data_IF_597301125319
#
_entry.id   IF_597301125319
#
_cell.length_a   1.000
_cell.length_b   1.000
_cell.length_c   1.000
_cell.angle_alpha   90.00
_cell.angle_beta   90.00
_cell.angle_gamma   90.00
#
_symmetry.space_group_name_H-M   'P 1'
#
loop_
_entity.id
_entity.type
_entity.pdbx_description
1 polymer ?
#
# COMPACT_ATOMS: atom_id res chain seq x y z
N UNK A 1 -18.46 37.22 38.98
CA UNK A 1 -19.35 37.07 37.88
C UNK A 1 -19.24 37.44 36.50
N UNK A 2 -18.19 36.86 35.38
CA UNK A 2 -18.27 36.85 34.46
C UNK A 2 -17.53 35.62 33.61
N UNK A 3 -18.09 34.87 33.38
CA UNK A 3 -17.47 33.89 32.72
C UNK A 3 -16.99 34.29 31.26
N UNK A 4 -15.84 34.08 30.40
CA UNK A 4 -15.41 34.64 29.17
C UNK A 4 -15.31 33.03 28.21
N UNK A 5 -16.35 32.36 27.47
CA UNK A 5 -17.06 31.99 26.43
C UNK A 5 -15.56 31.35 25.82
N UNK A 6 -15.14 30.19 25.32
CA UNK A 6 -14.40 29.55 24.79
C UNK A 6 -14.98 29.86 22.86
N UNK A 7 -13.59 30.10 22.33
CA UNK A 7 -14.44 29.29 20.78
C UNK A 7 -14.07 28.01 20.50
N UNK A 8 -15.20 27.53 20.07
CA UNK A 8 -14.82 25.92 19.15
C UNK A 8 -14.20 26.60 18.19
N UNK A 9 -12.75 25.89 17.94
CA UNK A 9 -12.29 25.53 16.85
C UNK A 9 -12.50 24.35 16.31
N UNK A 10 -13.38 24.18 15.59
CA UNK A 10 -13.70 23.01 14.70
C UNK A 10 -12.35 22.76 13.92
N UNK A 11 -11.51 21.83 14.39
CA UNK A 11 -10.63 21.02 13.29
C UNK A 11 -11.69 20.16 12.51
N UNK A 12 -12.03 21.46 10.81
CA UNK A 12 -12.23 20.60 10.18
C UNK A 12 -10.79 20.35 9.84
N UNK A 13 -10.15 19.04 10.01
CA UNK A 13 -9.09 18.29 9.45
C UNK A 13 -9.62 18.02 8.10
N UNK A 14 -9.55 18.75 6.87
CA UNK A 14 -9.93 18.41 5.59
C UNK A 14 -8.59 17.39 5.57
N UNK A 15 -9.19 16.17 5.62
CA UNK A 15 -8.39 14.74 6.05
C UNK A 15 -7.84 14.70 4.77
N UNK A 16 -6.82 15.29 3.97
CA UNK A 16 -5.35 15.07 3.50
C UNK A 16 -5.72 13.73 3.10
N UNK A 17 -5.85 14.59 1.16
CA UNK A 17 -5.20 13.58 -0.09
C UNK A 17 -3.80 13.67 0.20
N UNK A 18 -3.35 12.39 1.41
CA UNK A 18 -2.00 12.23 1.05
C UNK A 18 -2.49 10.73 0.31
N UNK A 19 -1.34 10.59 -0.74
CA UNK A 19 -1.03 9.39 -1.16
C UNK A 19 0.12 9.35 -0.43
N UNK A 20 0.15 9.33 0.85
CA UNK A 20 0.65 8.33 1.69
C UNK A 20 0.56 7.70 1.88
N UNK A 21 0.73 6.67 0.82
CA UNK A 21 0.54 4.86 0.72
C UNK A 21 1.25 4.07 1.77
N UNK A 22 0.67 3.61 2.62
CA UNK A 22 1.27 3.24 4.09
C UNK A 22 2.73 2.17 3.97
N UNK A 23 3.59 2.50 4.35
CA UNK A 23 4.99 2.07 3.97
C UNK A 23 4.54 0.17 3.85
N UNK A 24 5.16 -0.09 3.24
CA UNK A 24 5.18 -1.16 2.77
C UNK A 24 6.17 -2.11 4.35
N UNK A 25 5.52 -3.04 4.68
CA UNK A 25 6.37 -3.94 5.70
C UNK A 25 6.55 -5.31 4.96
N UNK A 26 7.76 -5.79 5.08
CA UNK A 26 7.59 -6.93 4.55
C UNK A 26 7.15 -8.33 6.07
N UNK A 27 6.54 -9.47 5.13
CA UNK A 27 6.08 -10.38 5.98
C UNK A 27 6.51 -11.48 5.70
N UNK A 28 7.53 -11.63 6.65
CA UNK A 28 8.22 -13.22 5.94
C UNK A 28 7.89 -14.59 6.77
N UNK A 29 7.03 -15.53 6.13
CA UNK A 29 7.00 -16.53 6.65
C UNK A 29 7.20 -17.47 5.84
N UNK A 30 7.73 -18.94 6.63
CA UNK A 30 7.56 -20.05 5.80
C UNK A 30 6.96 -20.89 4.82
N UNK A 31 6.45 -21.21 3.74
CA UNK A 31 5.57 -22.21 3.27
C UNK A 31 5.93 -23.47 2.69
N UNK A 32 5.33 -24.41 2.48
CA UNK A 32 5.67 -25.62 2.01
C UNK A 32 5.95 -24.96 0.19
N UNK A 33 7.04 -26.17 -0.22
CA UNK A 33 7.33 -25.84 -2.02
C UNK A 33 6.40 -25.50 -2.94
N UNK A 34 5.28 -26.85 -2.60
CA UNK A 34 4.16 -26.82 -3.60
C UNK A 34 3.33 -25.59 -2.90
N UNK A 35 3.19 -24.71 -1.98
CA UNK A 35 2.37 -24.05 -1.95
C UNK A 35 2.64 -22.88 -2.87
N UNK A 36 4.34 -22.55 -2.69
CA UNK A 36 4.83 -21.15 -3.42
C UNK A 36 4.81 -21.39 -4.81
N UNK A 37 4.70 -22.51 -5.12
CA UNK A 37 4.55 -22.75 -6.55
C UNK A 37 3.18 -22.37 -7.45
N UNK A 38 2.25 -22.58 -6.15
CA UNK A 38 0.80 -22.99 -7.08
C UNK A 38 0.32 -21.29 -6.74
N UNK A 39 0.87 -20.45 -5.84
CA UNK A 39 0.94 -19.17 -5.84
C UNK A 39 1.22 -18.45 -7.18
N UNK A 40 2.87 -18.86 -7.55
CA UNK A 40 3.74 -18.32 -8.33
C UNK A 40 2.61 -18.40 -9.73
N UNK A 41 2.07 -19.99 -10.02
CA UNK A 41 1.39 -20.40 -11.12
C UNK A 41 -0.07 -19.68 -11.28
N UNK A 42 -0.89 -18.92 -10.20
CA UNK A 42 -1.52 -18.75 -10.22
C UNK A 42 -1.77 -16.89 -10.08
N UNK A 43 -0.12 -16.31 -9.89
CA UNK A 43 -0.02 -14.87 -10.37
C UNK A 43 0.03 -15.21 -12.21
N UNK A 44 1.43 -15.94 -12.54
CA UNK A 44 1.15 -15.94 -13.92
C UNK A 44 0.16 -16.09 -14.69
N UNK A 45 -0.95 -16.66 -14.34
CA UNK A 45 -2.13 -17.29 -15.07
C UNK A 45 -3.16 -16.50 -14.97
N UNK A 46 -3.09 -14.73 -14.41
CA UNK A 46 -3.66 -13.68 -14.10
C UNK A 46 -3.40 -12.57 -14.39
N UNK A 47 -1.49 -12.72 -14.66
CA UNK A 47 -1.00 -11.69 -14.87
C UNK A 47 -0.88 -10.67 -13.91
N UNK A 48 -0.66 -11.17 -12.69
CA UNK A 48 -0.64 -10.71 -11.06
C UNK A 48 0.92 -11.01 -10.83
N UNK A 49 1.48 -10.17 -9.94
CA UNK A 49 2.54 -10.37 -8.97
C UNK A 49 2.26 -11.31 -8.23
N UNK A 50 3.03 -12.00 -6.98
CA UNK A 50 2.57 -12.76 -5.93
C UNK A 50 2.36 -11.95 -4.80
N UNK A 51 2.88 -10.74 -4.38
CA UNK A 51 2.21 -9.98 -3.80
C UNK A 51 0.37 -9.65 -3.97
N UNK A 52 -0.10 -9.00 -5.28
CA UNK A 52 -1.12 -8.93 -5.43
C UNK A 52 -1.89 -10.09 -5.13
N UNK A 53 -1.82 -11.29 -5.23
CA UNK A 53 -2.07 -12.96 -5.33
C UNK A 53 -2.50 -12.93 -3.78
N UNK A 54 -1.27 -12.75 -2.70
CA UNK A 54 -1.35 -12.96 -1.21
C UNK A 54 -2.28 -11.81 -0.98
N UNK A 55 -1.97 -10.93 -1.46
CA UNK A 55 -3.20 -9.53 -0.92
C UNK A 55 -4.36 -9.63 -0.92
N UNK A 56 -5.25 -10.38 -2.01
CA UNK A 56 -6.24 -10.79 -2.47
C UNK A 56 -6.82 -12.45 -1.75
N UNK A 57 -5.78 -13.13 -1.23
CA UNK A 57 -5.70 -13.96 -0.21
C UNK A 57 -6.48 -13.77 0.70
N UNK A 58 -5.35 -12.38 1.02
CA UNK A 58 -5.96 -12.08 2.81
C UNK A 58 -7.06 -11.03 3.22
N UNK A 59 -7.25 -10.75 1.91
CA UNK A 59 -8.59 -9.80 1.73
C UNK A 59 -9.86 -10.86 1.70
N UNK A 60 -9.70 -11.88 1.35
CA UNK A 60 -10.52 -13.04 0.90
C UNK A 60 -10.81 -13.72 2.18
N UNK A 61 -9.96 -13.90 3.07
CA UNK A 61 -10.20 -14.23 4.65
C UNK A 61 -10.30 -13.37 5.71
N UNK A 62 -11.37 -12.42 5.50
CA UNK A 62 -11.58 -11.37 5.86
C UNK A 62 -10.24 -9.76 6.39
N UNK A 63 -9.26 -9.55 5.67
CA UNK A 63 -8.26 -8.70 5.70
C UNK A 63 -9.08 -7.28 5.43
N UNK A 64 -8.88 -6.10 6.33
CA UNK A 64 -9.03 -4.95 5.43
C UNK A 64 -7.63 -4.73 4.60
N UNK A 65 -8.33 -4.25 2.84
CA UNK A 65 -7.34 -4.54 2.44
C UNK A 65 -7.80 -3.58 1.08
N UNK A 66 -7.72 -2.10 0.76
CA UNK A 66 -8.40 -1.09 -0.05
C UNK A 66 -8.07 -1.57 -1.61
N UNK A 67 -8.68 -1.76 -2.66
CA UNK A 67 -8.68 -2.20 -4.17
C UNK A 67 -7.41 -0.93 -4.65
N UNK A 68 -6.86 -0.25 -3.68
CA UNK A 68 -5.44 0.39 -4.12
C UNK A 68 -4.27 -0.11 -4.30
N UNK A 69 -4.50 -0.93 -3.30
CA UNK A 69 -3.12 -1.88 -2.69
C UNK A 69 -3.64 -2.90 -3.84
N UNK A 70 -4.21 -3.41 -3.96
CA UNK A 70 -4.69 -4.83 -5.22
C UNK A 70 -4.18 -4.10 -6.12
N UNK A 71 -3.76 -3.43 -6.38
CA UNK A 71 -3.00 -2.53 -8.45
C UNK A 71 -1.97 -2.98 -8.48
N UNK A 72 -0.98 -3.61 -9.45
CA UNK A 72 -0.18 -4.18 -10.00
C UNK A 72 0.57 -3.07 -9.92
N UNK A 73 2.25 -2.87 -9.16
CA UNK A 73 2.78 -1.69 -9.21
C UNK A 73 4.14 -1.60 -10.04
N UNK A 74 3.93 -2.89 -10.98
CA UNK A 74 5.49 -2.78 -11.94
C UNK A 74 5.64 -1.94 -12.52
N UNK A 75 4.80 -0.48 -12.61
CA UNK A 75 5.64 0.49 -13.35
C UNK A 75 6.11 1.60 -12.62
N UNK A 76 6.06 1.84 -11.18
CA UNK A 76 6.24 2.92 -10.63
C UNK A 76 7.83 2.83 -9.70
N UNK A 77 8.28 2.50 -10.23
CA UNK A 77 9.94 2.37 -9.73
C UNK A 77 10.81 3.44 -10.74
N UNK A 78 10.31 2.91 -12.16
CA UNK A 78 11.31 3.97 -13.21
C UNK A 78 11.47 5.22 -12.73
N UNK A 79 10.26 6.40 -12.01
CA UNK A 79 10.31 7.87 -11.74
C UNK A 79 10.60 8.64 -10.73
N UNK A 80 11.79 7.29 -10.28
CA UNK A 80 12.43 8.10 -8.83
C UNK A 80 13.91 8.43 -8.44
N UNK A 81 14.61 8.46 -10.07
CA UNK A 81 16.61 8.15 -9.52
C UNK A 81 16.58 8.37 -11.09
N UNK A 82 17.19 9.64 -11.58
CA UNK A 82 18.43 10.04 -12.87
C UNK A 82 17.74 11.68 -12.90
N UNK A 83 18.31 12.22 -13.31
CA UNK A 83 19.54 12.50 -12.71
C UNK A 83 20.61 14.10 -13.80
N UNK A 84 20.78 14.97 -12.89
CA UNK A 84 21.45 16.10 -12.68
C UNK A 84 21.08 17.45 -12.23
N UNK A 85 21.91 18.16 -11.34
CA UNK A 85 23.41 18.77 -11.44
C UNK A 85 24.19 18.23 -10.41
N UNK A 86 25.52 17.94 -10.65
CA UNK A 86 26.69 18.37 -10.20
C UNK A 86 27.34 18.93 -11.60
N UNK A 87 27.36 20.35 -11.12
CA UNK A 87 28.01 21.49 -12.02
C UNK A 87 28.87 22.49 -10.86
N UNK A 88 30.20 21.72 -11.38
CA UNK A 88 31.54 22.62 -11.02
C UNK A 88 31.33 23.48 -10.23
#
# INVERSE_FOLDING_TARGET
MASRKQPARGSSGAGENRASGEKEVPIQVMVPETVRRQVALMGADRGENIRTVVLRGLRAIGIDIPESELADRRGRRRNGKGGSDGAQ
#
